data_IF_069779551949
#
_entry.id   IF_069779551949
#
_cell.length_a   1.000
_cell.length_b   1.000
_cell.length_c   1.000
_cell.angle_alpha   90.00
_cell.angle_beta   90.00
_cell.angle_gamma   90.00
#
_symmetry.space_group_name_H-M   'P 1'
#
loop_
_entity.id
_entity.type
_entity.pdbx_description
1 polymer ?
#
# COMPACT_ATOMS: atom_id res chain seq x y z
N UNK A 1 2.10 -23.83 -68.87
CA UNK A 1 2.09 -22.62 -69.15
C UNK A 1 0.88 -22.20 -68.63
N UNK A 2 0.95 -21.51 -67.43
CA UNK A 2 1.10 -20.25 -66.77
C UNK A 2 1.01 -18.65 -66.47
N UNK A 3 0.66 -18.22 -66.11
CA UNK A 3 0.10 -16.63 -66.14
C UNK A 3 -1.09 -16.24 -66.05
N UNK A 4 -1.78 -15.85 -64.75
CA UNK A 4 -1.70 -14.78 -64.03
C UNK A 4 -3.06 -13.70 -64.15
N UNK A 5 -3.74 -13.53 -63.34
CA UNK A 5 -3.63 -12.24 -62.77
C UNK A 5 -4.45 -11.98 -61.62
N UNK A 6 -4.08 -11.92 -60.47
CA UNK A 6 -4.83 -11.98 -59.05
C UNK A 6 -5.36 -10.56 -59.08
N UNK A 7 -6.76 -10.10 -58.72
CA UNK A 7 -7.03 -9.18 -58.22
C UNK A 7 -7.00 -8.61 -56.34
N UNK A 8 -6.18 -8.04 -55.69
CA UNK A 8 -5.67 -7.27 -54.94
C UNK A 8 -6.79 -6.00 -54.51
N UNK A 9 -7.57 -6.77 -53.44
CA UNK A 9 -7.89 -5.25 -52.74
C UNK A 9 -8.40 -5.49 -51.51
N UNK A 10 -7.42 -5.58 -50.77
CA UNK A 10 -7.52 -4.23 -49.32
C UNK A 10 -8.22 -4.58 -48.52
N UNK A 11 -8.81 -5.32 -47.43
CA UNK A 11 -9.32 -5.18 -46.66
C UNK A 11 -8.33 -4.34 -45.57
N UNK A 12 -8.05 -3.16 -45.72
CA UNK A 12 -8.06 -1.92 -44.30
C UNK A 12 -8.54 -2.14 -43.16
N UNK A 13 -8.01 -3.31 -42.80
CA UNK A 13 -8.21 -3.39 -41.01
C UNK A 13 -7.50 -2.32 -40.41
N UNK A 14 -8.78 -1.15 -40.26
CA UNK A 14 -7.65 -0.29 -39.22
C UNK A 14 -7.31 -1.10 -38.09
N UNK A 15 -5.73 -1.02 -37.88
CA UNK A 15 -5.44 -1.12 -36.48
C UNK A 15 -5.79 0.19 -35.95
N UNK A 16 -6.56 -0.02 -35.11
CA UNK A 16 -6.95 1.27 -34.12
C UNK A 16 -6.09 1.23 -32.95
N UNK A 17 -4.79 1.83 -33.04
CA UNK A 17 -4.01 1.64 -31.77
C UNK A 17 -4.98 2.65 -30.90
N UNK A 18 -5.45 1.66 -29.91
CA UNK A 18 -5.82 1.50 -29.05
C UNK A 18 -4.89 2.62 -28.41
N UNK A 19 -5.10 3.96 -28.05
CA UNK A 19 -4.72 4.66 -27.26
C UNK A 19 -4.58 4.16 -26.05
N UNK A 20 -3.56 3.78 -25.29
CA UNK A 20 -3.49 3.53 -23.39
C UNK A 20 -4.60 4.59 -23.00
N UNK A 21 -5.14 4.29 -21.78
CA UNK A 21 -6.53 4.73 -21.45
C UNK A 21 -5.31 6.26 -20.36
N UNK A 22 -5.85 7.01 -20.31
CA UNK A 22 -5.15 8.20 -19.74
C UNK A 22 -5.08 7.96 -18.32
N UNK A 23 -5.61 7.38 -17.54
CA UNK A 23 -5.71 7.15 -16.01
C UNK A 23 -6.09 5.69 -16.11
N UNK A 24 -6.10 4.78 -15.26
CA UNK A 24 -6.37 3.08 -14.70
C UNK A 24 -6.98 3.61 -13.19
N UNK A 25 -6.68 4.87 -12.46
CA UNK A 25 -6.93 5.07 -11.09
C UNK A 25 -8.41 5.11 -10.80
N UNK A 26 -8.65 4.08 -9.54
CA UNK A 26 -10.29 4.18 -9.33
C UNK A 26 -11.19 3.13 -10.37
N UNK A 27 -10.27 2.54 -11.00
CA UNK A 27 -11.05 1.00 -11.82
C UNK A 27 -11.29 0.07 -11.17
N UNK A 28 -10.63 0.30 -9.81
CA UNK A 28 -11.55 -1.14 -9.11
C UNK A 28 -11.11 -0.82 -7.37
N UNK A 29 -12.46 -0.92 -6.50
CA UNK A 29 -11.72 -0.74 -5.56
C UNK A 29 -12.95 -1.40 -4.49
N UNK A 30 -12.23 -1.96 -3.42
CA UNK A 30 -13.12 -2.90 -2.41
C UNK A 30 -12.28 -3.19 -1.18
N UNK A 31 -13.27 -3.54 -0.27
CA UNK A 31 -12.82 -4.01 0.98
C UNK A 31 -12.57 -4.70 1.33
N UNK A 32 -11.23 -5.27 1.80
CA UNK A 32 -10.42 -6.33 2.36
C UNK A 32 -10.10 -6.64 3.85
N UNK A 33 -10.44 -7.46 3.90
CA UNK A 33 -9.89 -7.98 5.98
C UNK A 33 -8.30 -8.40 5.60
N UNK A 34 -7.32 -7.02 6.30
CA UNK A 34 -5.87 -7.55 5.91
C UNK A 34 -5.56 -8.54 7.38
N UNK A 35 -4.82 -9.53 6.91
CA UNK A 35 -4.05 -10.31 7.40
C UNK A 35 -2.31 -10.43 7.34
N UNK A 36 -1.76 -10.17 8.47
CA UNK A 36 -0.28 -10.29 8.03
C UNK A 36 -0.36 -11.84 7.32
N UNK A 37 1.07 -11.40 6.27
CA UNK A 37 1.70 -11.95 5.46
C UNK A 37 1.99 -13.63 6.13
N UNK A 38 2.76 -13.49 7.56
CA UNK A 38 3.34 -14.45 8.31
C UNK A 38 1.75 -15.54 8.74
N UNK A 39 0.51 -15.25 8.16
CA UNK A 39 -0.48 -16.27 8.65
C UNK A 39 -0.49 -17.19 7.79
N UNK A 40 -0.04 -16.59 6.08
CA UNK A 40 0.02 -17.86 5.02
C UNK A 40 0.70 -18.89 5.56
N UNK A 41 0.51 -20.25 5.12
CA UNK A 41 0.82 -21.52 5.10
C UNK A 41 1.92 -21.96 4.48
N UNK A 42 2.31 -21.58 3.31
CA UNK A 42 3.03 -21.47 2.56
C UNK A 42 4.67 -20.93 3.08
N UNK A 43 5.46 -21.53 2.55
CA UNK A 43 6.37 -21.20 2.58
C UNK A 43 7.25 -19.60 1.70
N UNK A 44 6.40 -18.89 2.47
CA UNK A 44 6.53 -18.05 1.81
C UNK A 44 7.55 -16.36 2.32
N UNK A 45 8.59 -17.13 1.99
CA UNK A 45 10.16 -16.83 2.57
C UNK A 45 10.61 -15.28 1.60
N UNK A 46 9.71 -15.04 0.79
CA UNK A 46 10.21 -13.71 0.09
C UNK A 46 8.91 -12.32 0.50
N UNK A 47 7.51 -12.75 1.36
CA UNK A 47 6.45 -12.15 1.65
C UNK A 47 6.85 -11.43 3.05
N UNK A 48 7.86 -11.43 3.82
CA UNK A 48 8.17 -10.59 4.85
C UNK A 48 9.28 -9.12 4.40
N UNK A 49 9.90 -9.26 3.07
CA UNK A 49 10.72 -8.05 2.80
C UNK A 49 10.03 -7.54 1.42
N UNK A 50 9.86 -6.50 1.53
CA UNK A 50 8.81 -5.59 0.99
C UNK A 50 7.54 -4.77 0.98
N UNK A 51 7.04 -4.20 -0.36
CA UNK A 51 6.13 -3.84 -0.51
C UNK A 51 4.89 -4.12 -1.32
N UNK A 52 5.38 -5.62 -1.33
CA UNK A 52 4.03 -6.58 -1.96
C UNK A 52 2.96 -7.28 -1.27
N UNK A 53 1.73 -6.81 -2.03
CA UNK A 53 0.55 -7.87 -1.23
C UNK A 53 0.19 -8.88 -2.00
N UNK A 54 -0.63 -9.73 -1.21
CA UNK A 54 -0.91 -11.01 -2.02
C UNK A 54 -2.92 -10.81 -1.92
N UNK A 55 -3.15 -11.05 -3.17
CA UNK A 55 -4.68 -11.00 -3.16
C UNK A 55 -5.33 -12.24 -3.67
N UNK A 56 -6.49 -12.32 -3.28
CA UNK A 56 -7.34 -13.96 -3.83
C UNK A 56 -7.19 -13.49 -4.93
N UNK A 57 -7.58 -15.13 -5.58
CA UNK A 57 -7.79 -15.21 -7.79
C UNK A 57 -8.79 -14.39 -7.89
N UNK A 58 -9.61 -14.52 -7.49
CA UNK A 58 -11.11 -13.76 -8.13
C UNK A 58 -10.73 -12.15 -8.46
N UNK A 59 -9.82 -11.74 -7.33
CA UNK A 59 -9.59 -10.44 -7.40
C UNK A 59 -8.62 -9.59 -8.85
N UNK A 60 -8.23 -10.39 -9.58
CA UNK A 60 -7.22 -10.24 -11.26
C UNK A 60 -8.86 -10.45 -11.88
N UNK A 61 -9.79 -11.09 -11.40
CA UNK A 61 -11.11 -10.70 -12.58
C UNK A 61 -11.52 -9.54 -12.69
N UNK A 62 -11.91 -9.60 -11.31
CA UNK A 62 -12.68 -7.82 -10.94
C UNK A 62 -11.81 -6.68 -10.51
N UNK A 63 -10.49 -6.64 -11.11
CA UNK A 63 -10.09 -5.51 -11.47
C UNK A 63 -10.05 -5.23 -12.96
N UNK A 64 -9.40 -6.79 -14.03
CA UNK A 64 -10.08 -6.70 -15.29
C UNK A 64 -11.11 -6.00 -15.70
N UNK A 65 -12.44 -6.56 -15.22
CA UNK A 65 -13.72 -6.23 -15.15
C UNK A 65 -13.98 -4.36 -15.29
N UNK A 66 -13.34 -4.41 -13.90
CA UNK A 66 -13.41 -2.61 -13.45
C UNK A 66 -12.75 -1.84 -14.54
N UNK A 67 -11.38 -2.35 -15.02
CA UNK A 67 -10.44 -1.76 -16.06
C UNK A 67 -11.57 -1.67 -17.46
N UNK A 68 -12.01 -3.10 -18.04
CA UNK A 68 -12.90 -2.87 -18.92
C UNK A 68 -14.23 -2.01 -18.98
N UNK A 69 -15.21 -1.66 -17.92
CA UNK A 69 -15.85 -0.60 -17.85
C UNK A 69 -15.39 0.18 -17.56
N UNK A 70 -14.38 1.19 -16.95
CA UNK A 70 -14.25 1.93 -16.68
C UNK A 70 -13.12 3.05 -17.57
N UNK A 71 -12.36 1.83 -18.16
CA UNK A 71 -10.91 2.30 -19.35
C UNK A 71 -11.22 1.77 -20.54
N UNK A 72 -12.18 0.72 -20.52
CA UNK A 72 -12.56 0.23 -22.33
C UNK A 72 -11.45 -0.78 -22.39
N UNK A 73 -10.71 -0.66 -21.61
CA UNK A 73 -9.55 -2.07 -21.93
C UNK A 73 -9.58 -3.24 -21.15
N UNK A 74 -8.81 -4.70 -21.29
CA UNK A 74 -8.85 -5.64 -20.20
C UNK A 74 -7.24 -5.38 -20.23
N UNK A 75 -6.48 -4.72 -20.58
CA UNK A 75 -5.02 -4.85 -20.86
C UNK A 75 -4.67 -4.56 -19.25
N UNK A 76 -4.18 -5.07 -18.28
CA UNK A 76 -3.26 -4.52 -17.18
C UNK A 76 -1.92 -3.38 -17.53
N UNK A 77 -2.24 -2.31 -16.08
CA UNK A 77 -1.02 -1.54 -16.12
C UNK A 77 0.16 -2.67 -15.80
N UNK A 78 0.88 -2.03 -16.13
CA UNK A 78 2.63 -2.54 -15.82
C UNK A 78 3.24 -1.20 -15.25
N UNK A 79 3.85 -1.15 -14.02
CA UNK A 79 3.31 -1.52 -12.69
C UNK A 79 1.48 -1.82 -12.20
N UNK A 80 1.28 -2.35 -11.96
CA UNK A 80 -0.15 -2.68 -11.51
C UNK A 80 0.44 -2.00 -9.60
N UNK A 81 -0.71 -0.93 -9.28
CA UNK A 81 -0.15 -0.66 -8.33
C UNK A 81 -1.59 -0.12 -7.01
N UNK A 82 -1.44 -0.89 -5.84
CA UNK A 82 -2.31 -0.76 -4.62
C UNK A 82 -2.42 0.77 -3.95
N UNK A 83 -3.67 1.13 -3.70
CA UNK A 83 -3.73 2.13 -2.05
C UNK A 83 -3.93 1.49 -1.62
N UNK A 84 -3.42 1.21 -0.47
CA UNK A 84 -4.30 0.14 1.20
C UNK A 84 -4.11 1.70 2.10
N UNK A 85 -5.50 1.71 2.61
CA UNK A 85 -5.89 3.04 3.69
C UNK A 85 -6.85 2.29 4.64
N UNK A 86 -7.15 2.91 5.47
CA UNK A 86 -8.44 2.97 6.31
C UNK A 86 -9.70 3.27 6.02
N UNK A 87 -10.90 2.57 5.87
CA UNK A 87 -12.26 3.49 5.90
C UNK A 87 -12.59 4.06 6.35
N UNK A 88 -12.25 4.57 7.33
CA UNK A 88 -13.11 5.75 8.08
C UNK A 88 -12.08 7.30 7.63
N UNK A 89 -11.03 7.10 6.91
CA UNK A 89 -9.98 8.56 6.89
C UNK A 89 -10.69 9.00 5.22
N UNK A 90 -11.47 9.88 5.33
CA UNK A 90 -12.06 10.42 4.48
C UNK A 90 -11.09 11.19 3.52
N UNK A 91 -10.51 11.59 2.59
CA UNK A 91 -10.04 12.27 1.57
C UNK A 91 -9.93 13.83 2.03
N UNK A 92 -10.42 13.99 3.74
CA UNK A 92 -10.56 15.30 4.08
C UNK A 92 -9.59 16.41 4.77
N UNK A 93 -8.19 16.32 4.03
CA UNK A 93 -6.90 16.90 4.30
C UNK A 93 -6.99 18.10 2.90
N UNK A 94 -7.96 18.77 2.54
CA UNK A 94 -7.79 20.16 1.67
C UNK A 94 -7.32 20.72 2.91
N UNK A 95 -5.70 21.85 3.29
CA UNK A 95 -5.36 22.83 3.22
C UNK A 95 -6.40 23.66 3.97
N UNK A 96 -6.69 23.58 5.31
CA UNK A 96 -7.02 24.65 6.15
C UNK A 96 -6.00 25.22 7.09
N UNK A 97 -5.09 26.19 7.00
CA UNK A 97 -4.35 26.80 7.75
C UNK A 97 -5.60 27.38 8.41
N UNK A 98 -5.94 27.13 9.99
CA UNK A 98 -6.72 27.76 10.73
C UNK A 98 -5.63 27.95 12.26
N UNK A 99 -4.79 28.74 12.45
CA UNK A 99 -4.46 29.25 13.89
C UNK A 99 -6.27 29.61 14.42
N UNK A 100 -5.87 29.12 16.11
CA UNK A 100 -6.11 30.24 16.72
C UNK A 100 -5.33 30.12 17.88
N UNK A 101 -4.73 31.32 18.65
CA UNK A 101 -3.94 31.66 19.55
C UNK A 101 -4.77 31.70 20.98
N UNK A 102 -4.34 31.71 21.63
CA UNK A 102 -4.94 31.94 23.17
C UNK A 102 -6.09 31.55 23.93
N UNK A 103 -5.98 30.22 24.89
CA UNK A 103 -6.07 30.74 26.26
C UNK A 103 -5.23 29.76 27.64
N UNK A 104 -4.78 30.63 28.42
CA UNK A 104 -3.95 30.22 29.18
C UNK A 104 -5.10 30.29 30.61
N UNK A 105 -4.70 28.83 31.27
CA UNK A 105 -5.32 28.90 32.64
C UNK A 105 -4.70 27.45 33.80
N UNK A 106 -4.02 27.67 34.13
CA UNK A 106 -3.43 26.59 35.35
C UNK A 106 -3.75 26.76 36.55
N UNK A 107 -4.42 25.26 37.01
CA UNK A 107 -4.93 25.27 38.34
C UNK A 107 -4.18 24.27 39.12
N UNK A 108 -3.21 24.76 40.23
CA UNK A 108 -2.56 23.56 41.38
C UNK A 108 -3.45 23.13 42.10
N UNK A 109 -3.52 21.35 42.04
CA UNK A 109 -3.53 21.19 43.67
C UNK A 109 -3.31 19.66 43.95
N UNK A 110 -2.03 19.39 44.81
CA UNK A 110 -1.35 18.49 46.07
C UNK A 110 -2.04 16.93 45.76
N UNK A 111 -0.69 16.53 45.86
CA UNK A 111 -0.28 15.13 46.69
C UNK A 111 -1.52 14.73 47.59
N UNK A 112 -1.84 12.92 47.34
CA UNK A 112 -1.79 12.31 48.03
C UNK A 112 -0.82 10.91 48.11
N UNK A 113 -0.51 10.86 49.47
CA UNK A 113 0.38 9.15 49.69
C UNK A 113 -0.59 8.14 49.86
N UNK A 114 0.37 6.67 49.16
CA UNK A 114 0.34 5.29 49.42
C UNK A 114 0.90 4.74 48.78
N UNK A 115 2.10 3.74 49.92
CA UNK A 115 2.63 2.88 49.22
C UNK A 115 2.45 1.10 49.28
N UNK A 116 2.83 0.46 48.62
CA UNK A 116 3.35 -1.07 48.47
C UNK A 116 2.09 -1.87 48.00
N UNK A 117 2.87 -2.81 47.48
CA UNK A 117 3.27 -3.88 46.90
C UNK A 117 4.04 -4.39 45.58
N UNK A 118 5.28 -5.21 45.62
CA UNK A 118 6.30 -5.75 45.33
C UNK A 118 5.20 -6.68 44.72
N UNK A 119 5.25 -7.08 43.14
CA UNK A 119 5.14 -8.07 42.10
C UNK A 119 6.31 -8.01 41.28
N UNK A 120 7.09 -9.10 41.56
CA UNK A 120 8.05 -9.46 40.43
C UNK A 120 7.36 -10.09 39.76
N UNK A 121 6.89 -9.48 38.36
CA UNK A 121 6.99 -10.35 37.28
C UNK A 121 8.07 -10.17 35.99
N UNK A 122 8.62 -10.56 35.44
CA UNK A 122 9.96 -10.56 34.18
C UNK A 122 9.01 -9.79 33.37
N UNK A 123 9.25 -8.50 33.23
CA UNK A 123 9.63 -7.27 32.24
C UNK A 123 9.89 -8.15 31.05
N UNK A 124 9.35 -8.21 30.51
CA UNK A 124 9.59 -8.93 28.40
C UNK A 124 9.94 -7.07 28.37
N UNK A 125 11.21 -6.87 27.81
CA UNK A 125 11.96 -5.71 27.29
C UNK A 125 10.26 -5.39 26.30
N UNK A 126 9.65 -4.49 26.66
CA UNK A 126 9.08 -4.00 25.41
C UNK A 126 9.88 -2.63 25.52
N UNK A 127 10.23 -2.71 23.74
CA UNK A 127 10.94 -1.65 23.38
C UNK A 127 10.11 -0.65 23.35
N UNK A 128 10.03 0.57 23.86
CA UNK A 128 9.45 1.43 23.61
C UNK A 128 9.63 2.06 22.12
N UNK A 129 7.87 1.54 21.54
CA UNK A 129 8.16 2.32 20.10
C UNK A 129 8.47 3.68 19.95
N UNK A 130 9.55 4.17 19.84
CA UNK A 130 9.78 5.76 19.97
C UNK A 130 9.20 6.61 18.45
N UNK A 131 8.27 5.76 17.61
CA UNK A 131 7.58 6.40 17.06
C UNK A 131 6.01 6.38 16.72
N UNK A 132 5.48 6.53 17.57
CA UNK A 132 3.76 6.22 18.02
C UNK A 132 3.44 7.86 17.66
N UNK A 133 4.27 9.13 17.32
CA UNK A 133 3.58 10.31 17.23
C UNK A 133 3.97 10.42 15.92
N UNK A 134 4.96 9.77 15.27
CA UNK A 134 5.31 10.34 13.56
C UNK A 134 4.33 9.43 12.96
N UNK A 135 3.49 8.44 12.95
CA UNK A 135 3.08 7.54 12.47
C UNK A 135 1.53 8.03 11.67
N UNK A 136 1.11 8.87 12.88
CA UNK A 136 -0.58 9.76 12.33
C UNK A 136 -0.38 10.40 11.41
N UNK A 137 0.70 10.48 10.40
CA UNK A 137 0.48 11.18 9.07
C UNK A 137 0.39 11.07 7.62
N UNK A 138 0.13 9.54 7.95
CA UNK A 138 -0.28 8.71 6.60
C UNK A 138 -1.85 8.29 6.48
N UNK A 139 -2.42 8.57 5.73
CA UNK A 139 -4.32 7.94 5.79
C UNK A 139 -4.10 6.29 4.65
N UNK A 140 -2.61 6.45 4.10
CA UNK A 140 -2.97 5.39 3.38
C UNK A 140 -1.17 5.07 3.05
N UNK A 141 -0.96 4.00 2.62
CA UNK A 141 0.31 3.49 1.93
C UNK A 141 -0.27 2.67 0.41
N UNK A 142 1.19 2.53 -0.65
CA UNK A 142 1.20 1.92 -1.92
C UNK A 142 1.95 0.79 -1.94
N UNK A 143 1.32 -0.33 -2.56
CA UNK A 143 1.84 -1.76 -2.28
C UNK A 143 2.01 -1.86 -3.87
N UNK A 144 2.47 -3.45 -4.78
CA UNK A 144 2.30 -4.00 -5.23
C UNK A 144 2.10 -5.07 -5.13
N UNK A 145 1.67 -5.95 -6.42
CA UNK A 145 0.57 -7.34 -6.16
C UNK A 145 1.53 -8.52 -6.24
N UNK A 146 2.08 -9.25 -5.53
CA UNK A 146 3.04 -10.06 -5.64
C UNK A 146 2.49 -11.71 -6.41
N UNK A 147 0.87 -11.46 -6.13
CA UNK A 147 0.43 -12.82 -6.68
C UNK A 147 -0.59 -13.01 -6.21
N UNK A 148 -1.20 -13.81 -6.46
CA UNK A 148 -2.94 -13.97 -6.78
C UNK A 148 -3.44 -15.69 -6.34
N UNK A 149 -3.17 -15.71 -4.84
CA UNK A 149 -2.60 -16.83 -4.15
C UNK A 149 -3.40 -16.93 -2.77
N UNK A 150 -4.20 -15.39 -2.57
CA UNK A 150 -4.84 -15.64 -1.02
C UNK A 150 -5.52 -16.89 -0.63
N UNK A 151 -5.69 -17.55 0.56
CA UNK A 151 -6.35 -18.38 0.78
C UNK A 151 -8.15 -18.22 0.66
N UNK A 152 -8.84 -16.96 0.94
CA UNK A 152 -9.72 -16.56 1.10
C UNK A 152 -10.11 -15.24 0.33
N UNK A 153 -11.51 -15.69 -0.02
CA UNK A 153 -12.23 -14.32 -0.95
C UNK A 153 -12.14 -12.99 0.51
N UNK A 154 -12.02 -11.48 0.03
CA UNK A 154 -12.60 -11.15 0.74
C UNK A 154 -11.14 -10.42 1.90
N UNK A 155 -10.10 -11.16 1.73
CA UNK A 155 -8.98 -11.09 2.61
C UNK A 155 -7.33 -10.63 1.54
N UNK A 156 -6.72 -9.48 1.92
CA UNK A 156 -5.59 -9.27 1.57
C UNK A 156 -4.48 -9.67 2.58
N UNK A 157 -3.36 -10.00 2.36
CA UNK A 157 -1.81 -10.57 3.03
C UNK A 157 -1.44 -9.78 2.19
N UNK A 158 -0.56 -8.59 3.77
CA UNK A 158 0.10 -7.23 3.89
C UNK A 158 1.39 -7.64 5.20
N UNK A 159 2.04 -7.38 4.19
CA UNK A 159 3.51 -7.43 5.05
C UNK A 159 3.41 -6.58 6.37
N UNK A 160 4.11 -7.08 7.55
CA UNK A 160 4.45 -6.55 8.41
C UNK A 160 4.87 -4.95 8.29
N UNK A 161 5.28 -4.58 7.48
CA UNK A 161 6.34 -3.16 7.23
C UNK A 161 5.29 -2.57 6.52
N UNK A 162 4.21 -3.01 5.92
CA UNK A 162 3.29 -2.07 5.49
C UNK A 162 2.08 -1.67 6.75
N UNK A 163 1.65 -2.64 7.42
CA UNK A 163 0.89 -3.02 8.18
C UNK A 163 1.34 -1.82 9.89
N UNK A 164 2.86 -1.64 9.67
CA UNK A 164 3.43 -1.16 10.49
C UNK A 164 3.26 0.77 10.41
N UNK A 165 3.44 0.33 8.70
CA UNK A 165 3.50 1.86 7.95
C UNK A 165 1.74 2.33 8.17
N UNK A 166 1.14 1.93 8.46
CA UNK A 166 -0.90 2.51 8.18
C UNK A 166 -0.74 2.30 9.70
N UNK A 167 -0.01 1.90 10.62
CA UNK A 167 -0.71 2.22 12.29
C UNK A 167 -1.51 1.21 12.82
N UNK A 168 -1.98 -0.45 11.53
CA UNK A 168 -3.40 -1.39 11.65
C UNK A 168 -2.66 -2.56 12.74
N UNK A 169 -3.51 -3.33 13.63
CA UNK A 169 -3.22 -3.99 14.16
C UNK A 169 -4.37 -4.84 13.46
N UNK A 170 -4.24 -6.15 12.79
CA UNK A 170 -4.75 -7.01 12.14
C UNK A 170 -5.63 -8.44 13.04
N UNK A 171 -6.88 -8.71 12.58
CA UNK A 171 -7.10 -8.88 11.36
C UNK A 171 -8.55 -7.39 11.42
N UNK A 172 -7.62 -6.36 10.83
CA UNK A 172 -8.53 -5.07 10.55
C UNK A 172 -8.99 -4.87 9.01
N UNK A 173 -10.14 -4.03 8.78
CA UNK A 173 -10.59 -3.63 7.39
C UNK A 173 -9.52 -2.61 6.77
N UNK A 174 -9.11 -2.90 4.91
CA UNK A 174 -8.96 -2.21 4.51
C UNK A 174 -9.79 -2.02 3.36
N UNK A 175 -9.62 -0.67 2.87
CA UNK A 175 -9.60 0.28 1.49
C UNK A 175 -8.46 -0.13 0.67
N UNK A 176 -9.00 -1.16 -0.01
CA UNK A 176 -7.78 -1.43 -1.20
C UNK A 176 -8.52 -0.59 -2.72
N UNK A 177 -7.70 -0.20 -3.38
CA UNK A 177 -8.34 0.30 -4.77
C UNK A 177 -6.55 0.71 -6.14
N UNK A 178 -6.96 0.45 -6.79
CA UNK A 178 -5.92 0.17 -8.04
C UNK A 178 -5.82 2.29 -8.03
N UNK A 179 -4.97 2.20 -8.58
CA UNK A 179 -4.46 3.89 -8.53
C UNK A 179 -3.11 3.81 -9.70
N UNK A 180 -3.21 4.92 -10.08
CA UNK A 180 -2.10 5.29 -10.85
C UNK A 180 -1.29 5.97 -9.85
N UNK A 181 0.57 5.53 -9.94
CA UNK A 181 1.50 6.65 -9.32
C UNK A 181 2.07 7.19 -10.58
N UNK A 182 2.55 8.39 -10.69
CA UNK A 182 3.18 9.13 -11.54
C UNK A 182 4.67 8.32 -11.38
N UNK A 183 6.03 8.00 -12.29
CA UNK A 183 7.50 7.75 -12.00
C UNK A 183 7.90 8.91 -11.19
N UNK A 184 8.39 9.12 -9.75
CA UNK A 184 9.49 9.52 -9.13
C UNK A 184 10.35 9.85 -10.12
N UNK A 185 10.83 11.15 -10.47
CA UNK A 185 11.85 12.05 -10.64
C UNK A 185 12.94 12.28 -10.02
N UNK A 186 12.78 12.33 -9.10
CA UNK A 186 13.00 12.86 -7.61
C UNK A 186 12.84 11.95 -6.37
N UNK A 187 13.64 11.34 -5.81
CA UNK A 187 13.45 10.76 -4.34
C UNK A 187 14.63 10.99 -3.61
N UNK A 188 14.09 11.33 -2.14
CA UNK A 188 14.62 11.93 -0.89
C UNK A 188 14.63 10.49 0.14
N UNK A 189 15.10 9.92 0.35
CA UNK A 189 15.34 8.95 1.23
C UNK A 189 16.06 9.35 2.61
N UNK A 190 15.82 9.66 3.84
CA UNK A 190 16.55 9.53 5.18
C UNK A 190 16.83 7.81 5.74
N UNK A 191 18.11 7.63 5.66
CA UNK A 191 18.09 6.25 6.37
C UNK A 191 17.29 6.70 7.81
N UNK A 192 16.95 5.26 8.47
CA UNK A 192 16.28 5.44 10.16
C UNK A 192 17.79 5.16 10.67
N UNK A 193 18.86 4.50 10.94
CA UNK A 193 19.97 3.66 10.98
C UNK A 193 20.95 4.93 10.94
N UNK A 194 22.13 5.22 12.01
CA UNK A 194 23.24 5.50 11.54
C UNK A 194 23.91 4.74 10.78
N UNK A 195 23.94 3.25 11.11
CA UNK A 195 24.78 1.79 10.49
C UNK A 195 24.59 2.10 9.04
N UNK A 196 23.51 2.51 8.33
CA UNK A 196 23.76 2.48 6.74
C UNK A 196 24.17 3.52 6.51
N UNK A 197 24.59 4.49 6.72
CA UNK A 197 25.79 5.48 6.75
C UNK A 197 27.42 4.61 6.99
N UNK A 198 27.51 4.02 7.20
CA UNK A 198 28.54 2.72 7.60
C UNK A 198 28.92 2.05 6.25
N UNK A 199 27.82 1.84 5.30
CA UNK A 199 28.17 1.14 4.28
C UNK A 199 29.33 1.45 3.37
N UNK A 200 29.59 0.58 2.79
CA UNK A 200 30.72 0.87 1.48
C UNK A 200 29.95 1.70 0.21
N UNK A 201 28.88 1.28 -0.25
CA UNK A 201 28.24 1.51 -0.72
C UNK A 201 26.72 1.72 -0.58
N UNK A 202 26.23 2.72 0.24
CA UNK A 202 24.59 3.17 0.82
C UNK A 202 23.80 3.18 -0.62
N UNK A 203 24.18 3.82 -1.86
CA UNK A 203 23.50 3.75 -3.00
C UNK A 203 23.12 2.53 -3.78
N UNK A 204 24.18 1.62 -3.68
CA UNK A 204 23.80 0.27 -4.12
C UNK A 204 22.66 -0.71 -3.55
N UNK A 205 23.11 -0.69 -1.93
CA UNK A 205 22.34 -0.92 -1.05
C UNK A 205 20.85 -0.70 -0.98
N UNK A 206 20.65 0.73 -1.64
CA UNK A 206 19.11 0.81 -1.66
C UNK A 206 18.26 0.71 -3.19
N UNK A 207 18.89 0.42 -4.31
CA UNK A 207 18.84 -0.07 -5.44
C UNK A 207 18.42 -1.54 -5.36
N UNK A 208 18.95 -2.65 -4.66
CA UNK A 208 18.83 -3.94 -4.69
C UNK A 208 18.10 -4.60 -3.54
#
# INVERSE_FOLDING_TARGET
MAAHSAEDSAADSAFESATAPESVAGAWQTLLTCIPTSWMERDAIAHGRGDKVVLHESALAEIIDGLQRTCYTTQLPNPLVLRLSLPHLSDNDTHSDRDPSHHDQAHTATAHDRSTTQQHSPRLYSVPSHNAAARAQRSYVYAGILEFSAPETGVVAVPASLLDALGVEPPEMLRVEVVDVPLASRLRVRPLLSSFWALDDPRLALER
#
